data_IF_237415741658
#
_entry.id   IF_237415741658
#
_cell.length_a   1.000
_cell.length_b   1.000
_cell.length_c   1.000
_cell.angle_alpha   90.00
_cell.angle_beta   90.00
_cell.angle_gamma   90.00
#
_symmetry.space_group_name_H-M   'P 1'
#
loop_
_entity.id
_entity.type
_entity.pdbx_description
1 polymer ?
#
# COMPACT_ATOMS: atom_id res chain seq x y z
N UNK A 1 -39.12 -68.52 -52.79
CA UNK A 1 -38.26 -67.84 -54.04
C UNK A 1 -37.81 -66.73 -53.18
N UNK A 2 -36.70 -65.66 -53.77
CA UNK A 2 -35.07 -66.40 -53.84
C UNK A 2 -34.30 -65.54 -52.98
N UNK A 3 -33.85 -66.04 -52.00
CA UNK A 3 -32.12 -66.03 -52.76
C UNK A 3 -31.18 -65.23 -54.50
N UNK A 4 -30.76 -64.49 -53.17
CA UNK A 4 -29.23 -64.08 -53.93
C UNK A 4 -29.10 -62.50 -53.93
N UNK A 5 -28.45 -61.78 -53.09
CA UNK A 5 -27.73 -60.82 -53.62
C UNK A 5 -26.42 -60.70 -52.35
N UNK A 6 -25.58 -62.05 -52.59
CA UNK A 6 -24.80 -61.98 -52.33
C UNK A 6 -23.58 -61.76 -53.20
N UNK A 7 -23.06 -60.68 -53.92
CA UNK A 7 -21.63 -60.18 -54.41
C UNK A 7 -21.65 -58.80 -54.73
N UNK A 8 -21.01 -58.05 -53.82
CA UNK A 8 -20.31 -56.35 -54.08
C UNK A 8 -19.97 -56.17 -52.71
N UNK A 9 -19.04 -57.10 -52.22
CA UNK A 9 -18.15 -57.30 -50.62
C UNK A 9 -16.69 -57.45 -51.39
N UNK A 10 -16.20 -56.69 -51.81
CA UNK A 10 -14.26 -56.67 -52.28
C UNK A 10 -13.92 -55.74 -53.41
N UNK A 11 -14.65 -54.22 -53.12
CA UNK A 11 -14.15 -52.89 -53.58
C UNK A 11 -14.37 -51.64 -53.21
N UNK A 12 -14.39 -51.36 -51.61
CA UNK A 12 -14.87 -50.07 -51.25
C UNK A 12 -14.98 -50.16 -49.85
N UNK A 13 -13.27 -50.60 -49.17
CA UNK A 13 -12.56 -50.98 -48.39
C UNK A 13 -11.35 -50.28 -47.54
N UNK A 14 -10.56 -49.79 -48.93
CA UNK A 14 -9.30 -49.19 -49.12
C UNK A 14 -9.50 -47.70 -49.62
N UNK A 15 -10.13 -46.68 -48.67
CA UNK A 15 -9.86 -45.41 -48.79
C UNK A 15 -10.74 -44.70 -47.57
N UNK A 16 -9.68 -44.56 -46.25
CA UNK A 16 -10.24 -44.14 -45.26
C UNK A 16 -9.17 -44.23 -43.83
N UNK A 17 -7.62 -43.82 -44.74
CA UNK A 17 -6.43 -44.01 -43.63
C UNK A 17 -5.58 -43.17 -44.31
N UNK A 18 -5.80 -41.47 -44.63
CA UNK A 18 -5.04 -40.63 -45.03
C UNK A 18 -4.81 -39.87 -43.49
N UNK A 19 -3.70 -40.58 -42.48
CA UNK A 19 -3.53 -39.98 -41.47
C UNK A 19 -2.86 -38.94 -41.39
N UNK A 20 -2.79 -37.65 -41.02
CA UNK A 20 -2.12 -36.93 -40.77
C UNK A 20 -0.59 -37.12 -40.09
N UNK A 21 0.22 -38.09 -41.15
CA UNK A 21 2.00 -37.95 -39.89
C UNK A 21 2.58 -37.00 -39.59
N UNK A 22 2.38 -36.78 -38.10
CA UNK A 22 3.36 -35.72 -37.99
C UNK A 22 4.65 -36.55 -37.95
N UNK A 23 5.74 -35.87 -38.98
CA UNK A 23 7.00 -36.93 -38.73
C UNK A 23 8.02 -36.48 -38.16
N UNK A 24 8.61 -37.90 -37.73
CA UNK A 24 9.20 -38.23 -36.25
C UNK A 24 10.73 -36.95 -36.48
N UNK A 25 11.19 -36.25 -37.43
CA UNK A 25 12.59 -36.05 -37.16
C UNK A 25 12.34 -34.59 -37.98
N UNK A 26 11.64 -33.54 -36.63
CA UNK A 26 11.91 -31.77 -36.88
C UNK A 26 12.71 -31.45 -35.49
N UNK A 27 13.64 -31.16 -36.16
CA UNK A 27 14.67 -30.23 -35.14
C UNK A 27 13.39 -29.08 -34.10
N UNK A 28 13.91 -29.14 -32.33
CA UNK A 28 12.66 -28.42 -32.02
C UNK A 28 13.21 -27.30 -31.94
N UNK A 29 12.86 -26.24 -32.72
CA UNK A 29 12.95 -24.47 -32.65
C UNK A 29 12.51 -23.88 -31.75
N UNK A 30 12.73 -23.95 -30.52
CA UNK A 30 12.23 -22.63 -29.45
C UNK A 30 11.98 -21.81 -30.55
N UNK A 31 10.92 -21.34 -31.18
CA UNK A 31 9.79 -20.32 -31.16
C UNK A 31 10.09 -19.37 -29.67
N UNK A 32 10.43 -18.55 -29.50
CA UNK A 32 10.72 -17.42 -28.33
C UNK A 32 9.63 -17.00 -27.44
N UNK A 33 9.76 -17.12 -26.72
CA UNK A 33 8.73 -17.18 -25.18
C UNK A 33 7.41 -16.94 -25.88
N UNK A 34 5.95 -17.89 -26.48
CA UNK A 34 4.48 -17.62 -26.52
C UNK A 34 4.25 -16.42 -25.78
N UNK A 35 3.28 -15.42 -26.57
CA UNK A 35 2.35 -14.36 -25.97
C UNK A 35 1.89 -15.05 -24.80
N UNK A 36 2.53 -14.52 -23.78
CA UNK A 36 1.52 -14.84 -22.38
C UNK A 36 0.08 -14.66 -22.48
N UNK A 37 -0.60 -15.44 -22.15
CA UNK A 37 -2.16 -15.85 -21.94
C UNK A 37 -2.78 -14.53 -21.99
N UNK A 38 -3.52 -14.29 -23.16
CA UNK A 38 -3.54 -12.70 -24.03
C UNK A 38 -4.66 -11.84 -23.04
N UNK A 39 -4.08 -10.67 -22.57
CA UNK A 39 -5.20 -9.53 -22.48
C UNK A 39 -6.01 -9.43 -23.27
N UNK A 40 -6.92 -9.46 -22.75
CA UNK A 40 -8.33 -9.48 -23.84
C UNK A 40 -8.29 -7.95 -24.48
N UNK A 41 -7.88 -7.35 -25.76
CA UNK A 41 -7.84 -5.77 -26.22
C UNK A 41 -9.53 -5.58 -26.17
N UNK A 42 -9.95 -5.05 -24.91
CA UNK A 42 -11.28 -4.19 -24.53
C UNK A 42 -10.40 -3.13 -23.23
N UNK A 43 -9.43 -3.04 -22.60
CA UNK A 43 -9.48 -2.94 -21.42
C UNK A 43 -9.23 -1.60 -21.35
N UNK A 44 -10.40 -0.30 -20.69
CA UNK A 44 -9.71 1.36 -20.54
C UNK A 44 -8.29 1.68 -20.52
N UNK A 45 -7.71 1.87 -21.42
CA UNK A 45 -6.39 2.77 -21.72
C UNK A 45 -6.03 3.49 -20.24
N UNK A 46 -5.05 3.08 -19.67
CA UNK A 46 -4.66 3.67 -18.35
C UNK A 46 -4.48 5.11 -18.32
N UNK A 47 -4.49 5.86 -17.55
CA UNK A 47 -4.54 7.58 -17.40
C UNK A 47 -3.33 7.69 -16.73
N UNK A 48 -2.34 7.87 -18.00
CA UNK A 48 -1.07 8.37 -18.13
C UNK A 48 -0.65 10.09 -17.50
N UNK A 49 0.15 10.43 -16.87
CA UNK A 49 0.17 12.16 -16.95
C UNK A 49 0.75 12.56 -18.45
N UNK A 50 0.54 13.82 -18.63
CA UNK A 50 0.99 14.57 -20.04
C UNK A 50 2.52 14.40 -20.41
N UNK A 51 2.68 14.38 -21.52
CA UNK A 51 4.10 14.53 -22.00
C UNK A 51 4.53 16.19 -22.08
N UNK A 52 5.69 16.37 -21.59
CA UNK A 52 6.27 17.59 -21.53
C UNK A 52 5.77 18.67 -22.74
N UNK A 53 5.92 18.23 -24.17
CA UNK A 53 5.77 18.16 -25.43
C UNK A 53 4.12 18.90 -25.67
N UNK A 54 3.56 18.94 -24.92
CA UNK A 54 2.09 18.93 -24.79
C UNK A 54 1.85 19.97 -24.13
N UNK A 55 3.01 20.85 -23.36
CA UNK A 55 2.43 22.26 -22.71
C UNK A 55 2.60 23.16 -23.54
N UNK A 56 1.57 23.79 -23.96
CA UNK A 56 1.30 25.25 -24.18
C UNK A 56 1.80 26.64 -23.66
N UNK A 57 2.52 26.36 -22.71
CA UNK A 57 2.50 27.57 -21.68
C UNK A 57 3.64 26.98 -20.66
N UNK A 58 4.67 27.93 -19.58
CA UNK A 58 5.40 27.68 -18.82
C UNK A 58 4.31 27.35 -17.35
N UNK A 59 3.50 27.90 -16.82
CA UNK A 59 3.14 27.05 -15.81
C UNK A 59 2.52 25.74 -16.07
N UNK A 60 1.91 25.71 -17.30
CA UNK A 60 1.24 23.92 -17.42
C UNK A 60 2.79 23.14 -17.77
N UNK A 61 3.99 23.57 -18.63
CA UNK A 61 4.86 22.81 -18.23
C UNK A 61 5.50 22.27 -16.56
N UNK A 62 5.08 23.22 -16.30
CA UNK A 62 5.96 23.29 -14.69
C UNK A 62 4.68 22.34 -13.31
N UNK A 63 3.38 22.14 -13.97
CA UNK A 63 2.68 21.41 -13.30
C UNK A 63 2.76 19.61 -14.37
N UNK A 64 2.99 19.47 -15.30
CA UNK A 64 3.40 18.50 -16.44
C UNK A 64 4.81 18.16 -15.44
N UNK A 65 5.80 18.21 -15.28
CA UNK A 65 6.68 18.20 -14.56
C UNK A 65 6.60 17.41 -13.12
N UNK A 66 5.61 18.22 -12.58
CA UNK A 66 5.02 17.83 -11.32
C UNK A 66 3.92 16.60 -10.72
N UNK A 67 3.77 16.34 -12.38
CA UNK A 67 3.11 15.05 -12.36
C UNK A 67 3.90 14.15 -12.91
N UNK A 68 5.19 14.76 -13.89
CA UNK A 68 5.98 13.20 -14.41
C UNK A 68 6.17 12.05 -13.58
N UNK A 69 6.23 11.99 -12.23
CA UNK A 69 6.52 10.93 -11.66
C UNK A 69 5.48 10.07 -11.83
N UNK A 70 4.37 10.57 -11.76
CA UNK A 70 2.79 9.65 -11.24
C UNK A 70 2.74 8.21 -12.44
N UNK A 71 2.34 7.24 -12.32
CA UNK A 71 2.38 6.06 -13.18
C UNK A 71 2.77 4.94 -12.40
N UNK A 72 3.56 4.14 -13.33
CA UNK A 72 4.05 2.60 -12.72
C UNK A 72 5.57 3.10 -12.01
N UNK A 73 5.72 2.57 -11.20
CA UNK A 73 6.98 2.81 -10.33
C UNK A 73 8.12 2.79 -10.69
N UNK A 74 8.61 1.75 -11.58
CA UNK A 74 9.81 1.22 -12.17
C UNK A 74 10.16 2.38 -13.37
N UNK A 75 8.76 3.47 -14.08
CA UNK A 75 9.22 3.96 -14.90
C UNK A 75 9.15 5.66 -14.58
N UNK A 76 8.70 5.84 -13.31
CA UNK A 76 8.94 7.06 -12.77
C UNK A 76 10.38 8.13 -12.82
N UNK A 77 11.00 7.48 -12.62
CA UNK A 77 12.38 8.52 -12.70
C UNK A 77 12.71 8.65 -14.33
N UNK A 78 12.28 7.33 -15.02
CA UNK A 78 12.55 7.65 -16.73
C UNK A 78 11.81 8.59 -17.15
N UNK A 79 10.36 9.23 -16.64
CA UNK A 79 9.65 10.16 -17.01
C UNK A 79 10.03 11.67 -16.74
N UNK A 80 10.35 11.58 -15.15
CA UNK A 80 10.90 13.25 -14.73
C UNK A 80 11.95 13.54 -15.35
N UNK A 81 12.86 12.04 -15.95
CA UNK A 81 14.40 12.50 -16.80
C UNK A 81 14.08 12.96 -18.23
N UNK A 82 12.49 12.93 -18.80
CA UNK A 82 12.41 13.54 -20.12
C UNK A 82 12.56 15.15 -19.71
N UNK A 83 12.32 15.78 -18.78
CA UNK A 83 11.63 17.51 -18.50
C UNK A 83 13.20 17.69 -18.27
N UNK A 84 14.60 16.53 -17.95
CA UNK A 84 15.99 17.21 -18.21
C UNK A 84 16.30 17.58 -19.33
N UNK A 85 16.98 19.02 -19.88
CA UNK A 85 18.33 18.96 -20.53
C UNK A 85 19.18 17.84 -20.66
N UNK A 86 19.55 17.32 -21.75
CA UNK A 86 20.24 16.16 -22.44
C UNK A 86 21.45 16.39 -20.71
N UNK A 87 21.85 17.60 -20.42
CA UNK A 87 23.24 17.50 -19.68
C UNK A 87 23.06 16.97 -18.32
N UNK A 88 21.88 17.67 -18.13
CA UNK A 88 21.05 17.38 -16.39
C UNK A 88 20.04 15.68 -16.56
N UNK A 89 20.13 14.99 -17.38
CA UNK A 89 19.58 13.43 -17.12
C UNK A 89 20.16 12.83 -16.33
N UNK A 90 21.62 12.63 -15.76
CA UNK A 90 22.33 12.41 -14.66
C UNK A 90 21.67 12.99 -13.48
N UNK A 91 21.28 14.06 -12.85
CA UNK A 91 20.92 14.67 -11.82
C UNK A 91 20.01 13.76 -11.31
N UNK A 92 18.96 13.48 -11.82
CA UNK A 92 18.27 12.32 -10.90
C UNK A 92 18.54 10.81 -11.20
N UNK A 93 19.40 10.24 -10.28
CA UNK A 93 19.57 8.62 -10.42
C UNK A 93 18.18 7.71 -10.55
N UNK A 94 18.27 7.00 -11.54
CA UNK A 94 17.70 6.01 -11.20
C UNK A 94 17.36 5.54 -10.14
N UNK A 95 16.34 4.38 -9.68
CA UNK A 95 15.84 3.69 -8.29
C UNK A 95 15.52 2.76 -8.83
N UNK A 96 15.23 1.61 -8.93
CA UNK A 96 14.82 0.64 -9.43
C UNK A 96 13.75 -0.30 -8.17
N UNK A 97 12.36 -1.05 -7.83
CA UNK A 97 11.84 -2.00 -7.34
C UNK A 97 11.22 -0.84 -6.03
N UNK A 98 12.16 -1.55 -4.76
CA UNK A 98 11.88 -1.17 -3.47
C UNK A 98 12.76 0.13 -2.99
N UNK A 99 14.02 0.00 -4.08
CA UNK A 99 14.84 1.94 -3.77
C UNK A 99 13.82 3.25 -4.52
N UNK A 100 12.53 3.10 -5.37
CA UNK A 100 11.88 4.17 -5.94
C UNK A 100 11.81 5.22 -4.16
N UNK A 101 11.66 6.32 -4.57
CA UNK A 101 11.49 7.09 -3.57
C UNK A 101 10.89 8.72 -4.46
N UNK A 102 10.02 8.49 -4.36
CA UNK A 102 8.96 9.78 -4.88
C UNK A 102 8.45 10.91 -3.79
N UNK A 103 9.10 12.33 -3.95
CA UNK A 103 8.78 13.02 -2.90
C UNK A 103 7.50 13.72 -3.13
N UNK A 104 6.17 13.49 -2.62
CA UNK A 104 5.56 14.19 -2.33
C UNK A 104 4.97 15.32 -1.63
N UNK A 105 4.85 16.38 -2.68
CA UNK A 105 4.60 17.77 -1.86
C UNK A 105 3.85 18.45 -2.95
N UNK A 106 2.94 19.08 -1.61
CA UNK A 106 2.05 20.35 -1.14
C UNK A 106 2.62 21.73 -1.81
N UNK A 107 2.24 21.76 -3.48
CA UNK A 107 2.41 23.51 -3.58
C UNK A 107 1.67 24.48 -2.83
N UNK A 108 2.51 25.40 -2.65
CA UNK A 108 1.88 26.31 -1.99
C UNK A 108 1.73 27.48 -2.48
N UNK A 109 3.27 27.88 -3.53
CA UNK A 109 2.98 29.06 -4.25
C UNK A 109 4.02 28.45 -5.63
N UNK A 110 3.64 28.85 -6.62
CA UNK A 110 4.23 29.20 -7.97
C UNK A 110 4.76 30.75 -8.62
N UNK A 111 6.14 30.58 -8.14
CA UNK A 111 6.29 32.22 -9.27
C UNK A 111 7.34 31.69 -10.01
N UNK A 112 7.21 32.64 -11.35
CA UNK A 112 7.86 32.59 -12.40
C UNK A 112 8.31 33.52 -13.33
N UNK A 113 9.62 33.56 -13.22
CA UNK A 113 9.90 35.10 -13.26
C UNK A 113 10.71 35.22 -14.76
N UNK A 114 11.08 36.21 -15.80
CA UNK A 114 11.95 35.91 -16.84
C UNK A 114 13.21 36.31 -16.26
N UNK A 115 14.52 35.74 -16.73
CA UNK A 115 15.69 36.13 -16.28
C UNK A 115 16.75 35.92 -16.99
N UNK A 116 17.41 36.69 -18.23
CA UNK A 116 18.31 36.35 -19.18
C UNK A 116 17.85 35.78 -20.23
N UNK A 117 17.19 35.81 -20.80
CA UNK A 117 15.85 35.26 -21.89
C UNK A 117 15.84 33.64 -21.74
N UNK A 118 15.59 33.43 -20.05
CA UNK A 118 15.08 32.01 -19.91
C UNK A 118 13.72 32.31 -18.40
N UNK A 119 13.38 31.50 -18.19
CA UNK A 119 12.44 31.51 -17.09
C UNK A 119 13.09 30.54 -15.76
N UNK A 120 13.36 31.36 -15.21
CA UNK A 120 13.71 30.90 -13.24
C UNK A 120 11.82 30.74 -12.67
N UNK A 121 11.67 29.30 -12.44
CA UNK A 121 10.73 28.98 -11.79
C UNK A 121 10.76 28.84 -9.94
N UNK A 122 10.41 29.17 -9.48
CA UNK A 122 10.83 29.05 -7.36
C UNK A 122 9.34 28.51 -7.12
N UNK A 123 9.55 27.17 -6.90
CA UNK A 123 8.22 26.45 -6.25
C UNK A 123 8.29 26.85 -4.34
N UNK A 124 7.34 27.01 -3.73
CA UNK A 124 7.12 26.91 -2.51
C UNK A 124 6.34 25.61 -2.24
N UNK A 125 6.64 24.99 -1.22
CA UNK A 125 6.16 23.73 -0.77
C UNK A 125 6.12 23.38 0.22
N UNK A 126 5.35 22.16 1.02
CA UNK A 126 5.21 21.37 2.10
C UNK A 126 5.58 20.33 1.83
N UNK A 127 6.51 19.12 2.21
CA UNK A 127 6.65 17.95 1.47
C UNK A 127 5.07 17.15 3.02
N UNK A 128 4.48 16.66 2.22
CA UNK A 128 3.95 15.45 2.56
C UNK A 128 4.28 14.19 3.01
N UNK A 129 5.31 13.60 2.25
CA UNK A 129 5.98 12.47 2.35
C UNK A 129 6.24 11.97 1.49
N UNK A 130 7.17 10.47 1.33
CA UNK A 130 7.57 9.49 0.33
C UNK A 130 7.17 8.51 -0.02
N UNK A 131 6.46 8.67 -1.35
CA UNK A 131 6.06 7.88 -2.13
C UNK A 131 6.79 6.67 -2.70
N UNK A 132 6.72 4.79 -2.58
CA UNK A 132 7.56 3.86 -2.38
C UNK A 132 6.77 3.27 -3.83
N UNK A 133 7.56 2.21 -4.10
CA UNK A 133 7.01 1.66 -5.65
C UNK A 133 5.90 1.01 -4.75
N UNK A 134 5.53 0.35 -3.72
CA UNK A 134 4.35 0.02 -3.13
C UNK A 134 3.02 0.33 -2.74
N UNK A 135 3.09 1.61 -3.16
CA UNK A 135 1.84 2.95 -3.48
C UNK A 135 1.72 3.45 -1.77
N UNK A 136 2.76 2.83 -0.76
CA UNK A 136 2.92 3.53 0.71
C UNK A 136 3.52 4.78 0.61
N UNK A 137 3.03 6.23 1.74
CA UNK A 137 2.87 7.34 2.17
C UNK A 137 4.18 7.00 3.11
N UNK A 138 5.70 7.06 3.49
CA UNK A 138 6.48 7.23 4.37
C UNK A 138 6.44 8.63 4.40
N UNK A 139 7.25 8.70 5.75
CA UNK A 139 7.18 10.26 6.44
C UNK A 139 8.09 10.84 5.32
N UNK A 140 8.04 12.35 5.67
CA UNK A 140 8.73 13.27 4.97
C UNK A 140 10.23 13.23 5.51
N UNK A 141 10.83 12.77 4.41
CA UNK A 141 12.39 12.93 4.81
C UNK A 141 12.66 14.25 4.60
N UNK A 142 12.59 15.37 3.83
CA UNK A 142 13.28 16.27 3.69
C UNK A 142 12.68 17.35 4.65
N UNK A 143 12.99 18.35 4.85
CA UNK A 143 12.33 20.33 5.63
C UNK A 143 12.82 21.14 4.13
N UNK A 144 12.70 20.60 2.95
CA UNK A 144 12.68 21.74 1.70
C UNK A 144 11.66 22.37 1.64
N UNK A 145 11.52 23.61 2.14
CA UNK A 145 10.76 24.05 1.48
C UNK A 145 10.28 24.77 0.62
N UNK A 146 11.54 25.13 -0.50
CA UNK A 146 11.26 25.79 -2.14
C UNK A 146 11.97 24.80 -2.55
N UNK A 147 11.84 24.99 -3.92
CA UNK A 147 12.94 24.47 -5.05
C UNK A 147 12.82 25.56 -6.49
N UNK A 148 14.27 25.87 -6.98
CA UNK A 148 14.28 27.16 -7.59
C UNK A 148 14.93 26.12 -8.72
N UNK A 149 14.26 26.10 -10.06
CA UNK A 149 15.20 25.83 -11.44
C UNK A 149 14.86 26.73 -12.31
N UNK A 150 15.43 26.78 -13.96
CA UNK A 150 15.56 27.32 -14.74
C UNK A 150 14.93 26.38 -15.97
N UNK A 151 13.70 27.16 -16.54
CA UNK A 151 13.20 26.47 -17.95
C UNK A 151 13.43 27.09 -19.22
N UNK A 152 13.86 26.59 -19.87
CA UNK A 152 14.10 27.06 -21.43
C UNK A 152 14.10 26.14 -22.70
N UNK A 153 14.76 26.34 -23.57
CA UNK A 153 14.59 25.41 -24.53
C UNK A 153 16.39 25.11 -25.02
N UNK A 154 16.42 23.72 -24.68
CA UNK A 154 17.42 23.43 -25.11
C UNK A 154 17.91 23.05 -26.64
N UNK A 155 19.25 22.96 -27.51
CA UNK A 155 19.17 22.53 -28.35
C UNK A 155 18.73 21.03 -28.47
N UNK A 156 18.88 20.73 -29.43
CA UNK A 156 18.07 19.43 -30.18
C UNK A 156 16.53 18.86 -28.65
N UNK A 157 15.91 19.94 -28.40
CA UNK A 157 15.03 19.20 -28.29
C UNK A 157 13.91 20.12 -28.36
N UNK A 158 12.51 19.39 -28.52
CA UNK A 158 11.56 19.95 -28.95
C UNK A 158 10.89 20.22 -27.64
N UNK A 159 10.43 21.95 -27.75
CA UNK A 159 9.37 22.38 -26.38
C UNK A 159 10.20 22.71 -25.33
N UNK A 160 10.00 22.86 -24.12
CA UNK A 160 10.64 23.62 -22.58
C UNK A 160 11.38 22.12 -22.23
N UNK A 161 12.72 22.63 -21.68
CA UNK A 161 12.83 21.57 -20.46
C UNK A 161 13.92 22.43 -19.38
N UNK A 162 13.97 22.13 -18.38
CA UNK A 162 15.10 22.28 -17.12
C UNK A 162 16.06 22.37 -17.84
N UNK A 163 16.66 23.20 -17.51
CA UNK A 163 18.08 23.62 -18.53
C UNK A 163 18.85 23.98 -17.01
N UNK A 164 18.60 24.38 -16.19
CA UNK A 164 19.36 24.49 -15.13
C UNK A 164 18.54 24.49 -13.82
N UNK A 165 19.83 24.06 -12.58
CA UNK A 165 19.35 23.87 -11.21
C UNK A 165 18.30 23.16 -11.04
N UNK A 166 18.28 21.91 -11.51
CA UNK A 166 17.16 20.87 -11.31
C UNK A 166 17.51 20.29 -10.22
N UNK A 167 15.95 19.83 -9.95
CA UNK A 167 15.88 19.54 -8.26
C UNK A 167 16.94 17.49 -8.42
N UNK A 168 17.56 17.58 -7.55
CA UNK A 168 18.28 16.01 -7.63
C UNK A 168 16.97 14.90 -6.74
N UNK A 169 15.99 15.40 -6.47
CA UNK A 169 14.92 13.99 -6.33
C UNK A 169 13.58 14.05 -7.73
N UNK A 170 12.86 12.53 -7.33
CA UNK A 170 11.30 12.88 -8.39
C UNK A 170 10.82 13.74 -7.61
N UNK A 171 9.97 14.87 -7.60
CA UNK A 171 8.76 15.42 -7.19
C UNK A 171 7.76 14.89 -7.83
N UNK A 172 6.48 14.75 -6.94
CA UNK A 172 5.05 14.36 -7.33
C UNK A 172 3.77 15.31 -6.59
N UNK A 173 3.31 16.05 -7.36
CA UNK A 173 2.21 17.29 -6.47
C UNK A 173 1.28 16.29 -5.68
N UNK A 174 0.52 17.45 -4.68
CA UNK A 174 -0.44 16.58 -4.16
C UNK A 174 -1.73 16.35 -5.13
N UNK A 175 -2.16 17.31 -5.81
CA UNK A 175 -2.83 17.22 -6.41
C UNK A 175 -2.20 15.79 -7.81
N UNK A 176 -1.31 16.09 -8.66
CA UNK A 176 -1.18 14.86 -9.04
C UNK A 176 -0.98 13.27 -8.72
N UNK A 177 -0.90 13.41 -7.15
CA UNK A 177 -1.14 12.13 -6.54
C UNK A 177 -2.62 11.90 -6.50
N UNK A 178 -3.54 13.16 -6.15
CA UNK A 178 -5.14 12.62 -6.21
C UNK A 178 -5.22 12.17 -7.78
N UNK A 179 -4.75 12.95 -9.14
CA UNK A 179 -5.56 12.77 -10.02
C UNK A 179 -4.55 11.39 -11.03
N UNK A 180 -3.56 10.81 -10.52
CA UNK A 180 -3.16 9.98 -11.36
C UNK A 180 -3.41 8.82 -10.49
N UNK A 181 -3.52 8.35 -9.37
CA UNK A 181 -3.65 7.32 -8.19
C UNK A 181 -4.80 7.77 -7.91
N UNK A 182 -5.19 6.09 -8.02
CA UNK A 182 -6.06 5.69 -6.83
C UNK A 182 -5.79 5.40 -5.59
N UNK A 183 -6.46 5.77 -3.91
CA UNK A 183 -6.38 5.45 -2.80
C UNK A 183 -7.12 4.11 -2.47
N UNK A 184 -6.19 3.22 -2.35
CA UNK A 184 -6.90 1.44 -1.53
C UNK A 184 -6.34 1.55 -0.77
N UNK A 185 -7.51 0.78 -0.11
CA UNK A 185 -6.94 0.31 1.40
C UNK A 185 -6.86 -1.55 1.27
N UNK A 186 -5.55 -1.91 1.91
CA UNK A 186 -5.26 -3.22 1.72
C UNK A 186 -5.39 -3.54 3.38
N UNK A 187 -5.33 -4.48 2.99
CA UNK A 187 -5.88 -4.96 4.71
C UNK A 187 -4.82 -6.30 5.44
N UNK A 188 -4.25 -6.02 6.49
CA UNK A 188 -3.44 -7.13 6.95
C UNK A 188 -4.48 -7.66 8.27
N UNK A 189 -4.14 -8.72 8.61
CA UNK A 189 -4.29 -9.15 10.51
C UNK A 189 -3.79 -9.01 11.33
N UNK A 190 -4.51 -8.18 12.33
CA UNK A 190 -3.28 -7.85 13.38
C UNK A 190 -2.94 -9.06 14.10
N UNK A 191 -1.55 -9.00 14.81
CA UNK A 191 -0.90 -9.85 15.64
C UNK A 191 -1.57 -10.73 15.87
N UNK A 192 -2.58 -10.81 16.90
CA UNK A 192 -3.19 -11.55 17.15
C UNK A 192 -4.40 -12.41 16.26
N UNK A 193 -4.34 -11.59 15.23
CA UNK A 193 -5.07 -12.54 14.35
C UNK A 193 -6.78 -12.55 14.66
N UNK A 194 -7.15 -11.45 14.86
CA UNK A 194 -8.78 -11.33 15.22
C UNK A 194 -9.51 -10.40 14.61
N UNK A 195 -8.59 -9.17 13.67
CA UNK A 195 -9.20 -8.74 13.00
C UNK A 195 -8.62 -7.97 12.28
N UNK A 196 -9.14 -7.43 10.55
CA UNK A 196 -8.22 -6.97 9.62
C UNK A 196 -8.42 -5.41 9.71
N UNK A 197 -6.87 -4.83 9.90
CA UNK A 197 -6.75 -3.69 9.77
C UNK A 197 -6.16 -2.74 9.10
N UNK A 198 -6.72 -2.04 8.15
CA UNK A 198 -6.69 -1.25 7.07
C UNK A 198 -5.48 -0.59 7.06
N UNK A 199 -4.84 -0.68 5.78
CA UNK A 199 -3.51 -0.48 5.35
C UNK A 199 -3.71 0.67 3.97
N UNK A 200 -3.76 2.20 3.85
CA UNK A 200 -3.64 2.61 3.02
C UNK A 200 -2.60 2.73 1.97
N UNK A 201 -3.03 2.75 0.27
CA UNK A 201 -2.06 2.53 -1.09
C UNK A 201 -2.78 3.43 -2.01
N UNK A 202 -1.66 3.68 -2.70
CA UNK A 202 -1.87 4.87 -3.79
C UNK A 202 -1.22 3.81 -4.91
N UNK A 203 -2.49 3.51 -6.24
CA UNK A 203 -2.23 2.49 -6.90
C UNK A 203 -2.59 3.26 -8.02
N UNK A 204 -1.62 3.08 -9.12
CA UNK A 204 -1.28 4.09 -10.36
C UNK A 204 -2.59 3.73 -11.24
N UNK A 205 -3.20 5.17 -11.57
CA UNK A 205 -4.35 4.66 -12.57
C UNK A 205 -3.67 4.38 -14.17
N UNK A 206 -2.41 4.84 -14.02
CA UNK A 206 -1.61 4.34 -15.15
C UNK A 206 -1.82 2.92 -15.42
N UNK A 207 -2.43 2.26 -14.67
CA UNK A 207 -2.29 0.69 -14.62
C UNK A 207 -3.55 0.47 -14.99
N UNK A 208 -3.83 -0.50 -16.02
CA UNK A 208 -5.26 -1.23 -16.49
C UNK A 208 -6.19 -1.19 -16.05
N UNK A 209 -7.33 -1.06 -15.69
CA UNK A 209 -8.41 -1.66 -14.68
C UNK A 209 -8.26 -3.11 -14.63
N UNK A 210 -7.87 -4.08 -15.77
CA UNK A 210 -7.91 -5.60 -15.71
C UNK A 210 -6.22 -6.16 -14.84
N UNK A 211 -5.29 -4.91 -15.06
CA UNK A 211 -4.22 -4.91 -14.25
C UNK A 211 -3.84 -4.87 -12.58
N UNK A 212 -5.28 -3.91 -12.36
CA UNK A 212 -4.70 -3.39 -10.85
C UNK A 212 -4.67 -4.54 -9.97
N UNK A 213 -5.84 -5.65 -9.87
CA UNK A 213 -5.99 -7.04 -9.18
C UNK A 213 -4.56 -7.50 -8.65
N UNK A 214 -3.73 -7.59 -9.92
CA UNK A 214 -2.16 -8.25 -9.73
C UNK A 214 -1.48 -7.29 -9.15
N UNK A 215 -1.64 -5.76 -9.77
CA UNK A 215 -0.69 -4.73 -8.99
C UNK A 215 -0.90 -4.98 -7.51
N UNK A 216 -1.91 -5.16 -6.78
CA UNK A 216 -2.65 -5.03 -5.37
C UNK A 216 -2.24 -5.97 -5.13
N UNK A 217 -1.93 -7.00 -5.45
CA UNK A 217 -1.59 -9.01 -4.92
C UNK A 217 -0.28 -8.62 -4.72
N UNK A 218 0.85 -8.15 -5.80
CA UNK A 218 2.06 -7.78 -5.47
C UNK A 218 2.33 -6.25 -4.45
N UNK A 219 1.65 -5.35 -4.75
CA UNK A 219 2.08 -4.42 -2.94
C UNK A 219 1.64 -5.13 -1.88
N UNK A 220 0.88 -5.79 -1.66
CA UNK A 220 0.80 -6.55 -0.45
C UNK A 220 1.88 -7.78 -0.48
N UNK A 221 2.64 -8.60 -1.43
CA UNK A 221 3.42 -9.41 -1.01
C UNK A 221 4.54 -9.29 -1.13
N UNK A 222 4.87 -8.28 -2.17
CA UNK A 222 6.08 -8.19 -1.63
C UNK A 222 6.23 -6.63 -1.13
N UNK A 223 5.93 -5.77 -1.05
CA UNK A 223 5.22 -4.39 0.13
C UNK A 223 4.97 -4.42 1.65
N UNK A 224 4.11 -5.83 1.72
CA UNK A 224 4.10 -5.74 2.70
C UNK A 224 3.51 -5.20 3.68
N UNK A 225 2.86 -5.04 5.08
CA UNK A 225 2.15 -3.59 5.43
C UNK A 225 3.14 -2.51 5.56
N UNK A 226 2.79 -1.08 5.94
CA UNK A 226 3.65 -0.27 5.95
C UNK A 226 3.81 -0.53 6.89
N UNK A 227 5.72 0.39 7.35
CA UNK A 227 6.57 0.27 8.61
C UNK A 227 5.84 0.34 9.71
N UNK A 228 4.97 1.02 9.84
CA UNK A 228 3.77 2.05 11.31
C UNK A 228 3.42 1.17 11.46
N UNK A 229 2.71 0.08 10.67
CA UNK A 229 1.54 -0.84 10.77
C UNK A 229 2.23 -2.29 11.70
N UNK A 230 3.36 -2.86 11.20
CA UNK A 230 4.30 -3.89 11.42
C UNK A 230 4.19 -4.05 13.15
N UNK A 231 4.34 -3.01 14.48
CA UNK A 231 4.14 -3.99 15.54
C UNK A 231 2.88 -4.54 15.56
N UNK A 232 1.90 -3.89 14.74
CA UNK A 232 0.62 -4.52 15.28
C UNK A 232 -0.49 -5.36 14.72
N UNK A 233 0.18 -6.00 13.40
CA UNK A 233 0.14 -6.76 11.90
C UNK A 233 0.64 -7.77 11.70
N UNK A 234 0.37 -9.10 11.02
CA UNK A 234 0.94 -9.67 10.56
C UNK A 234 1.39 -9.40 8.71
N UNK A 235 2.58 -9.59 8.21
CA UNK A 235 3.00 -9.89 6.76
C UNK A 235 2.48 -11.08 6.76
N UNK A 236 2.44 -11.33 5.22
CA UNK A 236 2.26 -12.54 4.28
C UNK A 236 3.21 -13.27 5.20
N UNK A 237 3.62 -14.64 5.00
CA UNK A 237 5.10 -15.61 4.99
C UNK A 237 5.84 -15.21 4.13
N UNK A 238 7.30 -15.29 4.14
CA UNK A 238 8.24 -15.21 3.30
C UNK A 238 8.33 -16.01 2.37
N UNK A 239 8.69 -15.27 1.51
CA UNK A 239 9.00 -16.43 0.30
C UNK A 239 7.18 -16.37 -0.74
N UNK A 240 6.03 -16.13 0.03
CA UNK A 240 5.01 -15.78 -1.05
C UNK A 240 5.20 -15.26 -2.14
N UNK A 241 4.42 -15.76 -3.11
CA UNK A 241 4.65 -15.33 -4.48
C UNK A 241 3.53 -15.57 -5.35
N UNK A 242 2.88 -14.99 -6.26
CA UNK A 242 2.20 -15.29 -7.02
C UNK A 242 2.31 -16.65 -8.62
N UNK A 243 1.71 -17.50 -8.55
CA UNK A 243 1.55 -18.47 -9.73
C UNK A 243 1.31 -17.81 -10.74
N UNK A 244 0.65 -17.28 -10.93
CA UNK A 244 0.12 -16.37 -12.05
C UNK A 244 -0.26 -15.05 -12.44
N UNK A 245 -0.18 -14.06 -13.06
CA UNK A 245 -1.36 -12.73 -13.30
C UNK A 245 -2.40 -13.27 -12.70
N UNK A 246 -3.12 -12.09 -11.78
CA UNK A 246 -4.60 -12.08 -11.46
C UNK A 246 -5.37 -12.25 -12.73
N UNK A 247 -6.50 -13.02 -13.28
CA UNK A 247 -6.67 -13.35 -14.16
C UNK A 247 -7.93 -12.00 -14.83
N UNK A 248 -8.92 -11.59 -15.64
CA UNK A 248 -9.74 -10.71 -16.00
C UNK A 248 -10.53 -11.58 -15.42
N UNK A 249 -12.00 -11.32 -14.66
CA UNK A 249 -13.12 -12.15 -13.75
C UNK A 249 -13.74 -13.03 -15.29
N UNK A 250 -12.91 -13.69 -15.41
CA UNK A 250 -13.67 -14.72 -17.05
C UNK A 250 -14.87 -15.43 -16.79
N UNK A 251 -15.12 -15.59 -15.51
CA UNK A 251 -16.00 -16.72 -15.43
C UNK A 251 -16.91 -15.63 -13.92
N UNK A 252 -17.23 -14.22 -13.43
CA UNK A 252 -17.53 -13.58 -12.49
C UNK A 252 -16.69 -13.99 -11.17
N UNK A 253 -15.69 -14.87 -11.43
CA UNK A 253 -14.78 -15.31 -10.03
C UNK A 253 -13.45 -14.71 -10.41
N UNK A 254 -12.86 -14.31 -9.33
CA UNK A 254 -11.26 -13.75 -9.24
C UNK A 254 -10.55 -14.75 -8.72
N UNK A 255 -9.63 -15.54 -10.00
CA UNK A 255 -8.46 -16.35 -9.11
C UNK A 255 -7.10 -16.24 -8.83
N UNK A 256 -6.93 -16.59 -7.80
CA UNK A 256 -5.75 -15.83 -7.40
C UNK A 256 -4.80 -17.01 -7.16
N UNK A 257 -3.86 -17.32 -7.83
CA UNK A 257 -2.33 -18.15 -7.59
C UNK A 257 -1.61 -17.96 -6.92
N UNK A 258 -1.11 -18.61 -5.54
CA UNK A 258 0.06 -18.45 -4.94
C UNK A 258 0.59 -19.39 -4.97
N UNK A 259 1.97 -19.28 -4.53
CA UNK A 259 2.54 -20.59 -4.01
C UNK A 259 2.62 -21.43 -2.90
N UNK A 260 3.28 -22.73 -2.46
CA UNK A 260 3.19 -23.07 -0.82
C UNK A 260 3.05 -22.44 0.09
N UNK A 261 4.11 -21.35 0.04
CA UNK A 261 4.94 -20.57 1.22
C UNK A 261 3.88 -19.82 1.43
N UNK A 262 2.59 -19.36 0.46
CA UNK A 262 1.29 -18.75 1.27
C UNK A 262 0.76 -19.33 2.49
N UNK A 263 0.88 -20.71 2.20
CA UNK A 263 0.29 -21.55 3.26
C UNK A 263 1.12 -21.88 4.31
N UNK A 264 2.64 -21.40 4.42
CA UNK A 264 2.91 -21.82 5.55
C UNK A 264 2.53 -21.24 6.49
N UNK A 265 2.53 -22.11 7.72
CA UNK A 265 1.68 -20.95 8.80
C UNK A 265 1.04 -22.20 10.15
N UNK A 266 1.17 -22.23 11.49
CA UNK A 266 0.88 -23.03 12.44
C UNK A 266 -0.36 -23.47 12.10
N UNK A 267 -1.15 -23.07 11.49
CA UNK A 267 -3.01 -22.87 11.48
C UNK A 267 -3.28 -23.98 10.16
N UNK A 268 -2.40 -24.39 9.15
CA UNK A 268 -3.64 -25.50 8.62
C UNK A 268 -4.32 -24.45 7.59
N UNK A 269 -5.42 -25.06 7.85
CA UNK A 269 -6.88 -24.69 7.02
C UNK A 269 -7.19 -22.75 7.45
N UNK A 270 -7.11 -22.96 8.82
CA UNK A 270 -7.12 -21.65 9.56
C UNK A 270 -6.06 -20.19 8.39
N UNK A 271 -5.03 -20.80 8.63
CA UNK A 271 -4.30 -20.00 7.54
C UNK A 271 -4.93 -20.01 6.68
N UNK A 272 -5.15 -20.64 5.61
CA UNK A 272 -5.67 -20.58 4.16
C UNK A 272 -7.04 -19.29 4.35
N UNK A 273 -8.23 -19.99 5.32
CA UNK A 273 -9.63 -19.04 5.94
C UNK A 273 -8.76 -17.71 6.01
N UNK A 274 -8.15 -17.60 7.01
CA UNK A 274 -7.16 -15.95 7.13
C UNK A 274 -7.09 -15.20 5.74
N UNK A 275 -6.36 -16.06 5.18
CA UNK A 275 -5.58 -15.65 3.84
C UNK A 275 -6.75 -14.97 3.25
N UNK A 276 -7.32 -15.94 2.75
CA UNK A 276 -8.75 -15.72 2.09
C UNK A 276 -9.25 -14.51 2.12
N UNK A 277 -9.83 -14.61 3.62
CA UNK A 277 -10.80 -13.49 3.95
C UNK A 277 -9.49 -12.01 3.48
N UNK A 278 -8.18 -11.93 3.93
CA UNK A 278 -7.63 -10.64 4.07
C UNK A 278 -7.27 -10.08 1.57
N UNK A 279 -7.55 -11.22 1.49
CA UNK A 279 -7.90 -11.31 0.03
C UNK A 279 -9.03 -10.17 -0.43
N UNK A 280 -9.92 -11.08 -0.34
CA UNK A 280 -11.19 -10.74 -0.19
C UNK A 280 -11.14 -9.01 -0.14
N UNK A 281 -10.85 -8.94 1.54
CA UNK A 281 -11.03 -7.39 2.11
C UNK A 281 -10.41 -6.62 0.73
N UNK A 282 -9.33 -7.09 0.95
CA UNK A 282 -8.08 -5.81 -0.11
C UNK A 282 -8.32 -5.94 -1.47
N UNK A 283 -9.25 -7.10 -2.43
CA UNK A 283 -9.46 -6.91 -4.02
C UNK A 283 -11.29 -6.73 -3.96
N UNK A 284 -12.02 -6.58 -2.63
CA UNK A 284 -13.41 -6.44 -2.79
C UNK A 284 -13.90 -6.09 -4.62
N UNK A 285 -13.13 -4.55 -4.60
CA UNK A 285 -13.97 -4.00 -6.07
C UNK A 285 -13.92 -4.94 -6.83
N UNK A 286 -12.73 -5.65 -7.24
CA UNK A 286 -12.69 -6.70 -8.39
C UNK A 286 -13.44 -7.76 -8.12
N UNK A 287 -13.91 -8.05 -7.03
CA UNK A 287 -14.33 -9.77 -6.45
C UNK A 287 -16.12 -9.34 -6.70
N UNK A 288 -16.13 -10.24 -7.73
CA UNK A 288 -17.87 -9.87 -8.24
C UNK A 288 -18.74 -11.11 -7.90
N UNK A 289 -18.52 -12.95 -7.64
CA UNK A 289 -19.18 -13.14 -6.76
C UNK A 289 -18.42 -13.71 -5.79
N UNK A 290 -17.38 -14.59 -6.45
CA UNK A 290 -16.19 -15.42 -5.63
C UNK A 290 -14.70 -15.08 -5.70
N UNK A 291 -14.12 -15.05 -4.57
CA UNK A 291 -12.51 -15.11 -4.66
C UNK A 291 -12.04 -16.94 -4.86
N UNK A 292 -11.40 -17.44 -5.66
CA UNK A 292 -10.85 -18.65 -5.55
C UNK A 292 -9.13 -18.49 -5.32
N UNK A 293 -9.12 -19.14 -4.08
CA UNK A 293 -7.48 -19.21 -3.91
C UNK A 293 -7.15 -20.21 -4.19
N UNK A 294 -5.74 -20.63 -4.87
CA UNK A 294 -5.31 -21.47 -5.27
C UNK A 294 -3.71 -21.88 -4.95
N UNK A 295 -3.19 -22.79 -4.32
CA UNK A 295 -2.16 -23.24 -3.96
C UNK A 295 -1.23 -24.13 -4.63
N UNK A 296 -0.41 -23.67 -5.38
CA UNK A 296 0.45 -24.72 -6.24
C UNK A 296 -0.35 -25.28 -7.29
N UNK A 297 -1.31 -24.19 -8.08
CA UNK A 297 -2.22 -24.58 -8.79
C UNK A 297 -3.81 -25.27 -8.23
N UNK A 298 -3.17 -26.05 -7.04
CA UNK A 298 -4.59 -27.01 -6.19
C UNK A 298 -5.80 -25.75 -5.96
N UNK A 299 -6.98 -26.31 -6.60
CA UNK A 299 -8.20 -25.44 -5.68
C UNK A 299 -8.00 -25.33 -4.43
N UNK A 300 -7.98 -24.62 -3.52
CA UNK A 300 -8.17 -24.60 -2.09
C UNK A 300 -9.44 -24.26 -1.63
N UNK A 301 -9.67 -23.19 -1.76
CA UNK A 301 -10.93 -22.72 -1.32
C UNK A 301 -11.47 -21.42 -1.91
N UNK A 302 -12.84 -21.45 -2.58
CA UNK A 302 -13.68 -20.06 -2.66
C UNK A 302 -14.20 -19.49 -1.53
N UNK A 303 -14.03 -18.16 -1.70
CA UNK A 303 -14.62 -17.17 -0.65
C UNK A 303 -16.16 -16.51 -1.50
N UNK A 304 -17.07 -17.30 -1.08
CA UNK A 304 -18.35 -16.01 -1.26
C UNK A 304 -18.22 -14.78 -0.69
N UNK A 305 -19.03 -13.69 -1.36
CA UNK A 305 -19.37 -12.37 -0.75
C UNK A 305 -20.53 -13.05 0.20
N UNK A 306 -20.66 -13.46 1.48
CA UNK A 306 -21.51 -13.57 2.34
C UNK A 306 -21.14 -13.11 3.78
N UNK A 307 -22.12 -12.80 4.38
CA UNK A 307 -22.41 -11.74 5.29
C UNK A 307 -21.10 -12.40 6.82
N UNK A 308 -20.05 -13.57 6.30
CA UNK A 308 -19.43 -13.76 7.74
C UNK A 308 -18.05 -13.92 7.29
N UNK A 309 -17.73 -12.79 5.98
CA UNK A 309 -16.22 -12.22 5.96
C UNK A 309 -16.46 -11.16 6.46
N UNK A 310 -17.50 -10.10 6.66
CA UNK A 310 -17.96 -8.98 7.31
C UNK A 310 -17.17 -9.04 8.55
N UNK A 311 -17.43 -9.98 9.50
CA UNK A 311 -17.00 -9.91 11.00
C UNK A 311 -15.80 -10.00 10.96
N UNK A 312 -14.71 -10.18 10.09
CA UNK A 312 -13.48 -9.94 9.85
C UNK A 312 -12.83 -8.89 9.91
N UNK A 313 -13.52 -7.56 9.84
CA UNK A 313 -13.64 -6.16 9.41
C UNK A 313 -14.46 -5.21 10.10
N UNK A 314 -14.65 -4.96 11.27
CA UNK A 314 -15.52 -4.09 11.76
C UNK A 314 -15.76 -2.84 10.99
N UNK A 315 -14.58 -2.22 10.21
CA UNK A 315 -15.00 -1.19 9.57
C UNK A 315 -16.27 -1.04 7.98
N UNK A 316 -16.76 -2.26 7.96
CA UNK A 316 -18.06 -2.42 7.16
C UNK A 316 -19.51 -1.74 7.82
N UNK A 317 -19.05 -1.69 9.44
CA UNK A 317 -20.15 -1.28 10.01
C UNK A 317 -19.96 0.63 9.97
N UNK A 318 -19.31 1.34 9.30
CA UNK A 318 -18.88 2.60 9.21
C UNK A 318 -20.21 3.04 8.45
N UNK A 319 -20.53 4.14 8.70
CA UNK A 319 -21.43 5.39 8.02
C UNK A 319 -20.91 5.68 6.57
N UNK A 320 -21.34 6.09 5.63
CA UNK A 320 -20.76 6.82 4.39
C UNK A 320 -20.12 7.97 4.74
N UNK A 321 -20.41 8.39 5.26
CA UNK A 321 -20.13 9.54 5.49
C UNK A 321 -19.79 10.04 7.22
N UNK A 322 -19.08 9.35 7.76
CA UNK A 322 -18.23 9.28 8.82
C UNK A 322 -17.99 10.75 9.71
N UNK A 323 -18.13 10.80 10.65
CA UNK A 323 -17.53 12.44 11.70
C UNK A 323 -16.21 12.30 11.71
N UNK A 324 -15.61 13.30 11.15
CA UNK A 324 -13.84 13.32 10.45
C UNK A 324 -13.48 14.76 11.62
N UNK A 325 -12.22 14.08 12.68
CA UNK A 325 -11.79 14.88 13.29
C UNK A 325 -10.18 14.74 13.23
N UNK A 326 -9.91 16.39 13.61
CA UNK A 326 -8.21 16.30 13.48
C UNK A 326 -7.78 16.96 14.98
N UNK A 327 -6.09 16.52 15.02
CA UNK A 327 -6.08 17.34 15.86
C UNK A 327 -4.95 18.32 15.37
N UNK A 328 -5.17 19.60 16.36
CA UNK A 328 -4.33 21.00 15.88
C UNK A 328 -4.20 21.08 16.92
N UNK A 329 -3.08 21.44 17.06
CA UNK A 329 -1.99 22.43 18.68
C UNK A 329 -2.28 21.64 19.62
N UNK A 330 -2.45 20.20 19.76
CA UNK A 330 -3.03 19.87 20.64
C UNK A 330 -4.06 19.28 21.44
N UNK A 331 -4.90 19.85 20.40
CA UNK A 331 -6.63 19.34 20.79
C UNK A 331 -7.54 18.95 19.68
N UNK A 332 -8.11 18.38 19.62
CA UNK A 332 -9.07 17.90 19.02
C UNK A 332 -10.28 18.83 17.96
N UNK A 333 -10.24 18.95 16.91
CA UNK A 333 -10.96 19.00 16.27
C UNK A 333 -12.34 18.74 15.44
N UNK A 334 -13.42 18.75 15.21
CA UNK A 334 -14.24 18.32 13.77
C UNK A 334 -13.68 19.07 12.66
N UNK A 335 -13.52 18.30 11.77
CA UNK A 335 -13.73 19.12 10.33
C UNK A 335 -14.66 20.00 10.40
N UNK A 336 -14.43 20.84 9.56
CA UNK A 336 -15.74 21.59 8.71
C UNK A 336 -16.64 20.34 7.52
N UNK A 337 -15.54 20.01 6.81
CA UNK A 337 -16.38 18.85 6.02
C UNK A 337 -16.83 17.43 6.38
N UNK A 338 -17.19 17.82 8.17
CA UNK A 338 -17.81 16.64 8.58
C UNK A 338 -19.40 16.93 8.53
N UNK A 339 -19.71 15.38 8.64
CA UNK A 339 -21.24 15.72 8.55
C UNK A 339 -22.03 16.99 10.24
N UNK A 340 -21.54 16.91 11.02
CA UNK A 340 -21.62 18.12 11.80
C UNK A 340 -20.96 18.73 11.86
N UNK A 341 -19.93 19.77 11.09
CA UNK A 341 -18.71 20.19 10.83
C UNK A 341 -19.99 22.01 10.83
N UNK A 342 -18.78 22.42 12.14
CA UNK A 342 -19.29 23.80 12.57
C UNK A 342 -20.74 23.66 13.53
N UNK A 343 -21.51 23.06 13.91
CA UNK A 343 -23.02 22.69 14.16
C UNK A 343 -23.42 21.87 15.41
N UNK A 344 -22.36 20.86 15.69
CA UNK A 344 -22.53 20.36 16.83
C UNK A 344 -21.72 20.54 17.73
N UNK A 345 -21.93 20.41 19.13
CA UNK A 345 -20.48 20.46 19.67
C UNK A 345 -20.14 19.22 19.76
N UNK A 346 -18.75 18.71 20.37
CA UNK A 346 -17.35 18.07 20.57
C UNK A 346 -18.29 17.24 21.19
N UNK A 347 -17.99 15.77 20.82
CA UNK A 347 -18.59 14.74 21.76
C UNK A 347 -17.82 15.01 23.39
N UNK A 348 -19.04 14.64 24.10
CA UNK A 348 -19.25 15.26 25.50
C UNK A 348 -18.01 14.47 26.23
N UNK A 349 -17.55 13.46 25.67
CA UNK A 349 -16.11 12.96 26.45
C UNK A 349 -15.01 14.09 26.19
N UNK A 350 -15.22 14.88 25.38
CA UNK A 350 -13.44 15.77 24.99
C UNK A 350 -14.13 17.30 25.46
N UNK A 351 -15.33 17.37 26.15
CA UNK A 351 -15.85 18.37 26.50
C UNK A 351 -15.46 18.77 28.19
N UNK A 352 -14.84 17.37 28.65
CA UNK A 352 -14.50 17.17 30.61
C UNK A 352 -12.69 18.84 30.55
N UNK A 353 -13.03 18.87 31.81
CA UNK A 353 -12.23 20.18 31.86
C UNK A 353 -10.31 19.43 31.43
N UNK A 354 -9.93 19.89 30.76
CA UNK A 354 -8.01 19.60 30.89
C UNK A 354 -7.99 18.41 29.80
N UNK A 355 -9.25 17.65 29.54
CA UNK A 355 -9.55 16.75 28.50
C UNK A 355 -8.64 16.84 26.84
N UNK A 356 -8.84 17.85 26.11
CA UNK A 356 -9.18 17.96 25.11
C UNK A 356 -7.72 18.91 24.92
N UNK A 357 -6.68 18.70 25.45
CA UNK A 357 -5.44 19.20 25.65
C UNK A 357 -4.08 18.58 25.64
N UNK A 358 -2.82 19.06 24.90
CA UNK A 358 -1.78 18.14 24.72
C UNK A 358 -2.30 16.81 24.42
N UNK A 359 -2.74 16.71 23.35
CA UNK A 359 -3.24 14.99 22.65
C UNK A 359 -1.70 15.19 21.37
N UNK A 360 -1.24 13.95 21.26
CA UNK A 360 -0.84 13.81 20.42
C UNK A 360 -0.91 13.23 19.27
N UNK A 361 -2.26 11.84 20.33
CA UNK A 361 -2.90 11.43 19.25
C UNK A 361 -4.31 10.21 20.10
N UNK A 362 -5.18 10.42 19.16
CA UNK A 362 -6.72 9.89 19.47
C UNK A 362 -7.24 8.94 19.10
N UNK A 363 -7.90 7.70 19.82
CA UNK A 363 -8.67 6.90 18.90
C UNK A 363 -10.16 7.13 19.13
N UNK A 364 -11.14 7.13 18.94
CA UNK A 364 -12.73 6.85 18.31
C UNK A 364 -13.13 5.35 18.42
N UNK A 365 -13.47 4.66 19.78
CA UNK A 365 -14.14 3.60 19.36
C UNK A 365 -15.76 3.91 19.74
N UNK A 366 -16.63 3.43 18.64
CA UNK A 366 -17.79 2.92 18.95
C UNK A 366 -18.47 1.94 19.51
N UNK A 367 -19.07 1.92 21.00
CA UNK A 367 -19.74 0.83 22.01
C UNK A 367 -20.58 0.49 20.82
N UNK A 368 -21.36 -1.00 20.40
CA UNK A 368 -22.47 -1.39 20.23
C UNK A 368 -24.05 -0.92 20.69
N UNK A 369 -23.76 -0.34 21.56
CA UNK A 369 -25.03 0.44 22.10
C UNK A 369 -25.19 2.02 21.59
N UNK A 370 -24.15 2.50 20.72
CA UNK A 370 -24.34 3.65 20.23
C UNK A 370 -23.39 4.91 20.94
N UNK A 371 -22.18 4.56 22.18
CA UNK A 371 -21.90 5.37 22.95
C UNK A 371 -20.35 5.57 22.53
N UNK A 372 -19.92 6.42 22.26
CA UNK A 372 -18.74 6.44 21.82
C UNK A 372 -17.19 6.72 22.84
N UNK A 373 -16.37 6.08 23.18
CA UNK A 373 -15.55 6.00 24.08
C UNK A 373 -14.14 6.40 22.92
N UNK A 374 -13.46 7.83 23.89
CA UNK A 374 -12.36 8.03 23.36
C UNK A 374 -11.26 8.04 23.85
N UNK A 375 -10.04 7.65 23.42
CA UNK A 375 -8.94 7.21 24.15
C UNK A 375 -7.59 8.60 23.14
N UNK A 376 -7.84 9.48 24.27
CA UNK A 376 -6.41 10.79 24.00
C UNK A 376 -4.84 9.97 24.10
N UNK A 377 -4.01 10.25 23.88
CA UNK A 377 -2.66 10.06 23.70
C UNK A 377 -2.05 10.97 24.21
N UNK A 378 -1.67 11.60 25.28
CA UNK A 378 -0.65 12.67 25.28
C UNK A 378 0.53 12.80 25.02
N UNK A 379 1.33 13.85 24.59
CA UNK A 379 2.84 14.27 25.07
C UNK A 379 3.36 14.42 26.10
N UNK A 380 4.11 13.65 25.91
CA UNK A 380 5.02 13.79 27.42
C UNK A 380 6.69 13.98 26.93
N UNK A 381 7.14 15.22 27.26
CA UNK A 381 8.37 15.18 26.95
C UNK A 381 9.69 14.01 27.68
N UNK A 382 9.02 13.48 28.14
CA UNK A 382 9.65 12.24 29.32
C UNK A 382 8.53 10.99 28.80
N UNK A 383 8.94 9.72 28.41
CA UNK A 383 8.54 8.53 28.06
C UNK A 383 7.43 8.24 29.07
N UNK A 384 5.99 8.95 29.23
CA UNK A 384 5.27 7.89 30.18
C UNK A 384 3.55 7.83 29.47
N UNK A 385 3.39 6.49 28.54
CA UNK A 385 2.08 7.21 27.69
C UNK A 385 1.01 6.56 28.87
N UNK A 386 0.03 8.10 28.99
CA UNK A 386 -0.98 7.76 30.59
C UNK A 386 -2.07 7.44 28.94
N UNK A 387 -2.77 6.46 28.80
CA UNK A 387 -4.28 6.15 28.30
C UNK A 387 -5.25 6.03 29.23
N UNK A 388 -6.35 7.32 29.55
CA UNK A 388 -7.25 7.67 29.77
C UNK A 388 -8.30 7.43 29.19
N UNK A 389 -9.11 6.58 29.44
CA UNK A 389 -10.59 5.30 28.90
C UNK A 389 -11.85 6.43 29.86
N UNK A 390 -12.11 6.99 29.32
CA UNK A 390 -13.92 7.55 29.73
C UNK A 390 -14.95 6.81 29.18
N UNK A 391 -15.51 6.23 30.35
CA UNK A 391 -16.98 4.87 30.33
C UNK A 391 -17.96 6.40 30.39
N UNK A 392 -18.98 6.30 30.40
CA UNK A 392 -20.25 7.33 30.54
C UNK A 392 -20.84 7.24 32.30
N UNK A 393 -20.13 6.86 33.31
CA UNK A 393 -19.77 6.97 34.07
C UNK A 393 -19.39 7.85 35.44
N UNK A 394 -19.73 9.10 35.99
CA UNK A 394 -18.56 9.86 36.92
C UNK A 394 -18.25 9.21 38.28
N UNK A 395 -18.48 7.94 38.25
CA UNK A 395 -18.77 7.26 39.55
C UNK A 395 -17.57 6.29 39.89
N UNK A 396 -16.96 5.82 38.67
CA UNK A 396 -15.39 4.83 38.91
C UNK A 396 -14.31 5.29 37.72
N UNK A 397 -13.90 6.14 38.57
CA UNK A 397 -12.29 6.24 37.58
C UNK A 397 -11.41 5.23 38.54
N UNK A 398 -11.53 4.01 37.82
CA UNK A 398 -10.54 2.97 38.39
C UNK A 398 -9.21 3.38 37.79
N UNK A 399 -8.86 3.65 39.57
CA UNK A 399 -6.92 3.80 39.73
C UNK A 399 -6.12 3.43 38.59
N UNK A 400 -5.21 3.69 37.81
CA UNK A 400 -4.66 3.26 36.50
C UNK A 400 -3.77 1.99 37.51
N UNK A 401 -4.11 0.79 37.25
CA UNK A 401 -3.26 -0.21 37.67
C UNK A 401 -1.70 0.21 37.01
N UNK A 402 -0.96 -0.06 37.69
CA UNK A 402 0.91 -0.01 37.32
C UNK A 402 1.06 -0.98 36.26
N UNK A 403 1.18 -0.76 35.02
CA UNK A 403 1.93 -1.00 34.41
C UNK A 403 3.23 -1.08 34.74
N UNK A 404 3.53 -2.20 35.91
CA UNK A 404 5.28 -2.36 35.96
C UNK A 404 5.78 -3.46 34.65
N UNK A 405 6.99 -2.94 33.89
CA UNK A 405 7.82 -3.93 33.29
C UNK A 405 8.32 -4.52 34.71
N UNK A 406 7.93 -6.06 34.31
CA UNK A 406 8.60 -7.39 34.72
C UNK A 406 9.83 -7.39 34.46
N UNK A 407 11.12 -6.56 34.60
CA UNK A 407 12.35 -7.44 34.19
C UNK A 407 12.69 -8.74 34.56
N UNK A 408 12.14 -9.93 33.86
CA UNK A 408 12.43 -11.01 33.69
C UNK A 408 11.55 -12.33 35.10
N UNK A 409 10.88 -13.04 34.59
CA UNK A 409 10.87 -14.36 35.22
C UNK A 409 10.28 -15.48 33.86
N UNK A 410 11.50 -15.83 33.45
CA UNK A 410 11.60 -17.58 32.81
C UNK A 410 10.94 -18.12 34.38
N UNK A 411 10.14 -19.15 33.43
CA UNK A 411 9.62 -20.40 34.22
C UNK A 411 9.84 -21.14 33.08
N UNK A 412 10.98 -21.83 32.67
CA UNK A 412 11.27 -23.36 32.72
C UNK A 412 12.21 -23.69 33.73
N UNK A 413 11.74 -24.63 34.36
CA UNK A 413 12.58 -25.87 34.88
C UNK A 413 12.35 -27.36 34.26
N UNK A 414 13.81 -27.45 33.73
CA UNK A 414 13.83 -29.32 33.25
C UNK A 414 15.26 -29.20 33.23
N UNK A 415 15.72 -29.85 33.89
CA UNK A 415 17.39 -30.08 34.31
C UNK A 415 18.18 -30.78 33.02
N UNK A 416 19.39 -30.25 32.84
CA UNK A 416 20.21 -31.18 32.99
C UNK A 416 21.67 -30.73 32.13
N UNK A 417 22.79 -30.99 33.26
CA UNK A 417 24.26 -30.90 33.28
C UNK A 417 25.30 -30.27 32.14
N UNK A 418 26.70 -29.02 32.67
CA UNK A 418 27.20 -29.74 31.97
C UNK A 418 28.05 -28.12 32.16
N UNK A 419 28.95 -27.96 32.72
CA UNK A 419 30.69 -27.20 33.00
C UNK A 419 30.35 -25.91 32.06
N UNK A 420 31.18 -25.23 33.36
CA UNK A 420 32.16 -23.96 33.25
C UNK A 420 32.41 -23.47 32.23
N UNK A 421 32.10 -21.87 32.39
CA UNK A 421 33.70 -21.23 32.43
C UNK A 421 33.31 -19.24 32.68
N UNK A 422 33.98 -19.45 33.55
CA UNK A 422 34.13 -17.85 34.18
C UNK A 422 34.65 -16.97 33.38
N UNK A 423 34.31 -15.64 33.65
CA UNK A 423 35.57 -14.52 33.30
C UNK A 423 34.90 -13.36 33.75
N UNK A 424 34.80 -12.38 34.85
CA UNK A 424 34.58 -10.72 34.84
C UNK A 424 36.10 -10.02 35.57
N UNK A 425 36.23 -9.22 35.46
CA UNK A 425 35.16 -8.23 35.40
C UNK A 425 36.09 -6.81 35.09
N UNK A 426 35.68 -5.44 35.00
CA UNK A 426 36.07 -4.26 34.71
C UNK A 426 35.43 -3.45 35.09
N UNK A 427 35.61 -2.88 36.69
CA UNK A 427 34.92 -1.77 37.79
C UNK A 427 34.73 -0.03 36.75
N UNK A 428 34.30 0.81 37.29
CA UNK A 428 33.68 1.05 39.16
C UNK A 428 33.01 2.44 38.96
N UNK A 429 32.10 2.33 40.04
CA UNK A 429 31.68 3.62 40.70
C UNK A 429 31.90 4.73 40.91
N UNK A 430 30.57 5.88 40.67
CA UNK A 430 30.53 7.26 41.43
C UNK A 430 29.10 6.96 42.54
N UNK A 431 29.33 7.73 43.93
CA UNK A 431 28.54 8.04 44.83
C UNK A 431 27.97 8.96 44.65
N UNK A 432 26.89 9.44 45.11
CA UNK A 432 26.21 10.60 45.63
C UNK A 432 25.06 10.46 46.02
N UNK A 433 25.01 10.44 47.76
CA UNK A 433 24.09 10.69 48.71
C UNK A 433 23.54 11.97 49.22
N UNK A 434 22.80 11.98 49.47
CA UNK A 434 22.04 13.01 51.01
C UNK A 434 20.42 13.26 50.81
N UNK A 435 19.45 12.60 51.40
CA UNK A 435 18.98 12.89 52.42
C UNK A 435 18.57 14.44 52.45
N UNK A 436 17.28 14.91 53.03
CA UNK A 436 15.92 14.09 53.44
C UNK A 436 15.10 15.19 54.16
N UNK A 437 14.03 14.15 54.53
CA UNK A 437 12.26 14.85 55.46
C UNK A 437 11.66 16.32 55.33
N UNK A 438 10.82 16.01 54.89
CA UNK A 438 9.33 15.76 56.04
C UNK A 438 8.69 15.40 55.12
#
# INVERSE_FOLDING_TARGET
MNRRSALTLAAAFAAGLAGCGIPDETEVRTVGEGPEPGLATSGAVGLEPPKRESAATEPEFVQYYLSAAAGEADKAYARVQKFLAPNLQNRIKDKPGEAVAIHVVHVLSTDIALVGGASKVTLKVEQVGVLNAFGQIGPATQTTSSYSFTIGVAEGTAGWVIIKDAPDVALLSSEALNNYYEQRTLYFWSADERVLVPDARYVPRAISLEGQPTEILDMMIKGGPSPWLLPGVRPLPNGTDRTQNVPDSADDRLEIGLNAEAAQGDGGQASIDRLGRQLLWSLQPYVRTDLELRIDGQANKAFVEDNDYLAANPAHLLIETPERFAIYQGKIYRLASSPNGGTAPLPKVLLGEGVNQNIAAAALAREPTGQGSCWPRRSSSSSRGSASGCGSDPGTATRAGHWRRDPGRTSGWGARSGSRHRWTPGWSWRTGSCTGSR
#
